data_IF_424542565585
#
_entry.id   IF_424542565585
#
_cell.length_a   1.000
_cell.length_b   1.000
_cell.length_c   1.000
_cell.angle_alpha   90.00
_cell.angle_beta   90.00
_cell.angle_gamma   90.00
#
_symmetry.space_group_name_H-M   'P 1'
#
loop_
_entity.id
_entity.type
_entity.pdbx_description
1 polymer ?
#
# COMPACT_ATOMS: atom_id res chain seq x y z
N UNK A 1 -17.21 32.06 53.55
CA UNK A 1 -17.35 30.97 52.52
C UNK A 1 -17.36 30.96 51.09
N UNK A 2 -18.62 31.66 51.03
CA UNK A 2 -19.13 32.18 49.39
C UNK A 2 -18.16 32.37 48.50
N UNK A 3 -17.06 33.15 49.00
CA UNK A 3 -16.20 33.33 47.87
C UNK A 3 -14.66 32.30 47.98
N UNK A 4 -14.77 31.55 48.63
CA UNK A 4 -13.92 30.21 48.58
C UNK A 4 -14.29 29.51 47.97
N UNK A 5 -15.57 29.27 47.15
CA UNK A 5 -16.41 28.44 45.79
C UNK A 5 -15.98 28.95 44.89
N UNK A 6 -16.58 30.41 44.87
CA UNK A 6 -15.87 30.92 43.64
C UNK A 6 -14.49 30.63 42.89
N UNK A 7 -13.20 30.98 43.90
CA UNK A 7 -12.00 30.85 43.60
C UNK A 7 -11.48 29.30 42.62
N UNK A 8 -12.38 28.23 43.54
CA UNK A 8 -12.27 26.97 42.67
C UNK A 8 -12.96 26.55 41.62
N UNK A 9 -13.99 27.27 41.32
CA UNK A 9 -14.72 27.01 39.75
C UNK A 9 -13.79 28.09 38.69
N UNK A 10 -12.62 28.89 39.10
CA UNK A 10 -12.06 29.66 37.91
C UNK A 10 -10.51 28.75 37.64
N UNK A 11 -10.70 27.62 38.63
CA UNK A 11 -9.29 27.06 38.56
C UNK A 11 -9.06 25.81 37.20
N UNK A 12 -10.61 24.95 37.04
CA UNK A 12 -10.91 24.37 36.35
C UNK A 12 -10.65 24.68 34.66
N UNK A 13 -10.76 25.64 34.50
CA UNK A 13 -10.98 26.38 33.01
C UNK A 13 -10.16 26.24 31.83
N UNK A 14 -8.36 25.90 32.84
CA UNK A 14 -7.51 26.20 31.62
C UNK A 14 -6.23 25.27 31.34
N UNK A 15 -6.80 24.17 30.94
CA UNK A 15 -7.19 22.80 30.79
C UNK A 15 -7.02 22.81 29.12
N UNK A 16 -7.03 23.92 28.22
CA UNK A 16 -6.90 24.05 26.92
C UNK A 16 -5.87 22.76 25.93
N UNK A 17 -6.37 21.64 26.14
CA UNK A 17 -5.23 20.87 25.14
C UNK A 17 -5.42 21.47 23.26
N UNK A 18 -3.80 22.83 23.53
CA UNK A 18 -4.18 23.08 22.03
C UNK A 18 -3.36 21.53 20.95
N UNK A 19 -4.35 21.32 20.24
CA UNK A 19 -3.92 20.58 18.99
C UNK A 19 -2.94 21.10 18.62
N UNK A 20 -1.87 21.00 18.22
CA UNK A 20 -1.11 21.43 17.02
C UNK A 20 -1.23 21.08 15.32
N UNK A 21 -2.25 21.70 14.67
CA UNK A 21 -1.90 21.11 13.17
C UNK A 21 -0.65 21.62 12.55
N UNK A 22 0.39 20.67 12.29
CA UNK A 22 1.09 20.84 11.23
C UNK A 22 0.13 20.81 9.68
N UNK A 23 1.45 21.76 8.78
CA UNK A 23 0.96 21.50 7.88
C UNK A 23 2.40 20.90 6.59
N UNK A 24 1.82 20.31 5.65
CA UNK A 24 3.42 20.25 4.74
C UNK A 24 2.41 20.09 3.21
N UNK A 25 3.60 19.34 2.97
CA UNK A 25 3.28 19.39 1.03
C UNK A 25 4.33 17.64 0.56
N UNK A 26 4.01 16.78 0.16
CA UNK A 26 4.49 16.15 -0.95
C UNK A 26 4.30 15.98 -1.81
N UNK A 27 6.16 15.88 -2.38
CA UNK A 27 6.18 16.20 -3.84
C UNK A 27 7.35 14.77 -3.83
N UNK A 28 7.01 14.49 -5.75
CA UNK A 28 8.93 13.82 -6.51
C UNK A 28 8.90 14.83 -7.35
N UNK A 29 9.97 13.48 -7.35
CA UNK A 29 10.78 14.53 -8.58
C UNK A 29 10.65 14.99 -9.86
N UNK A 30 9.02 14.01 -10.04
CA UNK A 30 8.06 15.07 -11.41
C UNK A 30 7.08 15.93 -10.84
N UNK A 31 6.75 16.21 -9.55
CA UNK A 31 6.33 17.27 -9.79
C UNK A 31 4.97 16.70 -7.93
N UNK A 32 4.19 17.55 -7.95
CA UNK A 32 3.23 17.51 -6.32
C UNK A 32 3.00 16.02 -6.45
N UNK A 33 2.60 15.38 -5.50
CA UNK A 33 2.01 14.04 -5.23
C UNK A 33 0.71 14.40 -4.65
N UNK A 34 -0.53 14.15 -5.71
CA UNK A 34 -1.64 14.23 -5.55
C UNK A 34 -2.55 13.27 -4.58
N UNK A 35 -3.42 13.22 -3.30
CA UNK A 35 -3.71 12.32 -3.06
C UNK A 35 -2.57 10.87 -2.12
N UNK A 36 -1.81 11.66 -1.80
CA UNK A 36 -0.16 10.74 -0.70
C UNK A 36 -1.41 10.65 0.51
N UNK A 37 -1.49 9.35 0.91
CA UNK A 37 -1.56 9.42 2.85
C UNK A 37 -0.63 9.74 3.15
N UNK A 38 -1.26 10.23 4.72
CA UNK A 38 -0.36 11.53 6.04
C UNK A 38 -0.63 10.13 7.03
N UNK A 39 -0.19 9.36 7.39
CA UNK A 39 -0.84 9.04 8.53
C UNK A 39 -0.20 8.66 10.20
N UNK A 40 -0.74 8.86 11.21
CA UNK A 40 -0.20 8.67 12.66
C UNK A 40 0.45 7.23 12.60
N UNK A 41 1.75 7.17 13.06
CA UNK A 41 1.76 6.03 12.90
C UNK A 41 1.13 5.26 14.52
N UNK A 42 0.73 4.06 14.18
CA UNK A 42 -0.24 3.58 15.58
C UNK A 42 -1.47 3.89 15.40
N UNK A 43 -1.84 5.33 14.63
CA UNK A 43 -2.58 5.68 14.78
C UNK A 43 -4.10 5.43 13.57
N UNK A 44 -5.06 5.61 13.96
CA UNK A 44 -6.42 5.75 12.83
C UNK A 44 -6.52 6.92 12.18
N UNK A 45 -5.88 8.23 12.70
CA UNK A 45 -5.65 9.31 12.47
C UNK A 45 -4.71 9.98 11.56
N UNK A 46 -5.10 10.50 10.31
CA UNK A 46 -4.73 10.54 8.87
C UNK A 46 -5.05 11.55 8.25
N UNK A 47 -4.62 11.94 6.97
CA UNK A 47 -4.98 13.18 5.85
C UNK A 47 -4.48 12.72 4.81
N UNK A 48 -4.69 13.01 3.65
CA UNK A 48 -4.33 13.55 2.28
C UNK A 48 -4.12 14.45 1.69
N UNK A 49 -3.33 14.42 0.71
CA UNK A 49 -2.42 15.96 0.15
C UNK A 49 -3.71 16.20 -0.76
N UNK A 50 -4.05 17.34 -0.95
CA UNK A 50 -4.67 18.00 -1.80
C UNK A 50 -3.98 17.98 -3.84
N UNK A 51 -4.73 18.98 -4.74
CA UNK A 51 -3.76 19.05 -5.65
C UNK A 51 -2.83 19.65 -5.98
N UNK A 52 -2.36 20.26 -4.91
CA UNK A 52 -0.82 20.93 -5.05
C UNK A 52 0.01 20.02 -3.73
N UNK A 53 -0.56 18.90 -4.04
CA UNK A 53 0.56 17.89 -2.96
C UNK A 53 0.61 18.56 -1.51
N UNK A 54 -0.39 19.93 -0.95
CA UNK A 54 -0.38 20.38 0.48
C UNK A 54 -1.28 19.72 1.27
N UNK A 55 -1.00 19.18 2.78
CA UNK A 55 -1.59 18.25 3.55
C UNK A 55 -1.58 18.87 5.32
N UNK A 56 -2.67 18.89 5.42
CA UNK A 56 -2.95 19.40 6.91
C UNK A 56 -3.52 18.39 8.15
N UNK A 57 -2.68 18.72 8.96
CA UNK A 57 -3.06 17.28 10.11
C UNK A 57 -3.14 17.31 11.55
N UNK A 58 -3.81 17.42 12.61
CA UNK A 58 -3.58 17.93 13.90
C UNK A 58 -2.91 16.58 14.82
N UNK A 59 -1.76 17.26 15.05
CA UNK A 59 -0.49 16.28 15.70
C UNK A 59 0.16 16.59 17.00
N UNK A 60 0.82 15.78 17.81
CA UNK A 60 1.50 15.71 19.03
C UNK A 60 2.64 15.68 18.89
N UNK A 61 3.61 16.72 19.06
CA UNK A 61 5.12 16.68 18.90
C UNK A 61 5.77 15.37 19.49
N UNK A 62 6.82 15.08 18.78
CA UNK A 62 7.03 13.48 18.75
C UNK A 62 6.48 12.59 18.12
N UNK A 63 5.23 12.56 17.70
CA UNK A 63 4.53 11.70 16.33
C UNK A 63 5.02 11.41 15.65
N UNK A 64 5.20 10.17 14.92
CA UNK A 64 6.05 9.93 13.61
C UNK A 64 4.58 9.41 12.65
N UNK A 65 4.80 10.74 11.20
CA UNK A 65 4.52 10.38 10.23
C UNK A 65 4.68 9.44 9.41
N UNK A 66 3.47 8.73 8.71
CA UNK A 66 3.99 7.56 7.58
C UNK A 66 3.30 8.30 6.59
N UNK A 67 4.40 8.59 5.64
CA UNK A 67 3.88 9.11 4.36
C UNK A 67 3.86 8.19 3.34
N UNK A 68 2.75 8.03 2.92
CA UNK A 68 2.82 6.61 1.23
C UNK A 68 1.99 7.59 -0.19
N UNK A 69 2.79 6.86 -0.81
CA UNK A 69 1.97 7.22 -2.35
C UNK A 69 2.33 5.67 -3.08
N UNK A 70 1.57 5.33 -3.99
CA UNK A 70 0.90 3.95 -4.41
C UNK A 70 2.58 4.57 -5.82
N UNK A 71 3.52 3.03 -6.01
CA UNK A 71 4.39 3.76 -6.79
C UNK A 71 5.84 4.08 -6.07
N UNK A 72 5.88 4.70 -4.58
CA UNK A 72 6.77 5.12 -4.10
C UNK A 72 7.40 4.55 -2.77
N UNK A 73 8.71 4.82 -2.55
CA UNK A 73 8.79 4.28 -1.30
C UNK A 73 8.08 5.37 0.01
N UNK A 74 7.65 4.38 0.84
CA UNK A 74 7.10 5.39 2.10
C UNK A 74 8.57 5.59 3.12
N UNK A 75 8.21 6.78 3.13
CA UNK A 75 8.75 7.55 4.50
C UNK A 75 8.47 7.99 5.62
N UNK A 76 9.19 7.96 7.01
CA UNK A 76 8.78 8.11 8.18
C UNK A 76 9.33 9.64 8.56
N UNK A 77 8.50 10.40 9.62
CA UNK A 77 9.06 11.77 9.46
C UNK A 77 8.36 12.02 11.21
N UNK A 78 9.07 12.09 11.96
CA UNK A 78 9.25 12.45 13.25
C UNK A 78 8.57 13.81 13.02
N UNK A 79 7.77 14.23 13.96
CA UNK A 79 7.18 15.34 13.70
C UNK A 79 8.10 16.62 15.20
N UNK A 80 8.81 17.34 14.39
CA UNK A 80 9.68 18.25 15.49
C UNK A 80 8.79 19.35 16.35
N UNK A 81 8.98 20.53 15.95
CA UNK A 81 8.52 21.86 16.53
C UNK A 81 8.17 22.82 15.36
N UNK A 82 8.52 22.06 14.03
CA UNK A 82 9.00 22.94 13.33
C UNK A 82 6.93 22.90 12.39
N UNK A 83 6.14 23.68 12.13
CA UNK A 83 5.41 23.68 11.70
C UNK A 83 4.55 23.16 9.81
N UNK A 84 6.06 23.01 8.93
CA UNK A 84 6.05 22.84 8.15
C UNK A 84 6.55 21.93 7.75
N UNK A 85 6.09 20.93 7.09
CA UNK A 85 7.02 19.65 6.67
C UNK A 85 7.30 19.65 5.47
N UNK A 86 7.97 19.12 4.66
CA UNK A 86 8.44 19.06 3.32
C UNK A 86 9.04 17.55 3.12
N UNK A 87 8.34 16.90 2.11
CA UNK A 87 8.70 15.03 1.83
C UNK A 87 8.48 15.48 0.44
N UNK A 88 9.72 14.86 0.08
CA UNK A 88 10.19 14.18 -0.87
C UNK A 88 10.09 12.83 -1.51
N UNK A 89 8.98 11.87 -1.56
CA UNK A 89 8.74 10.60 -1.71
C UNK A 89 9.96 10.12 -3.34
N UNK A 90 10.93 9.29 -2.82
CA UNK A 90 11.65 8.48 -3.90
C UNK A 90 10.45 7.40 -4.73
N UNK A 91 10.86 7.64 -6.28
CA UNK A 91 10.32 6.85 -6.80
C UNK A 91 10.30 5.42 -6.87
N UNK A 92 9.75 3.98 -6.38
CA UNK A 92 9.58 2.74 -6.42
C UNK A 92 8.93 1.68 -7.14
N UNK A 93 9.59 2.03 -8.56
CA UNK A 93 8.81 1.05 -9.65
C UNK A 93 9.58 -0.01 -9.62
N UNK A 94 9.06 -1.21 -9.09
CA UNK A 94 8.58 -2.38 -9.39
C UNK A 94 7.53 -2.61 -9.64
N UNK A 95 6.64 -2.39 -9.51
CA UNK A 95 5.11 -3.01 -9.68
C UNK A 95 5.44 -4.10 -10.72
N UNK A 96 5.38 -5.15 -10.61
CA UNK A 96 4.81 -6.54 -11.82
C UNK A 96 3.94 -5.45 -12.15
N UNK A 97 4.41 -5.79 -13.90
CA UNK A 97 3.58 -5.52 -14.92
C UNK A 97 2.68 -6.85 -15.00
N UNK A 98 1.15 -6.99 -15.17
CA UNK A 98 0.20 -8.06 -15.49
C UNK A 98 0.21 -7.57 -17.10
N UNK A 99 0.93 -9.17 -17.74
CA UNK A 99 0.90 -9.38 -18.63
C UNK A 99 -0.55 -10.25 -19.04
N UNK A 100 -1.34 -10.09 -19.58
CA UNK A 100 -2.91 -10.62 -19.75
C UNK A 100 -1.90 -12.16 -21.33
N UNK A 101 -1.28 -12.84 -20.63
CA UNK A 101 -1.48 -14.09 -21.61
C UNK A 101 -2.34 -14.43 -22.22
N UNK A 102 -2.95 -13.88 -23.13
CA UNK A 102 -4.38 -14.76 -23.92
C UNK A 102 -3.34 -15.47 -24.58
N UNK A 103 -3.42 -17.06 -24.09
CA UNK A 103 -3.55 -18.17 -25.33
C UNK A 103 -4.95 -18.21 -25.90
N UNK A 104 -5.16 -17.89 -26.65
CA UNK A 104 -6.26 -18.04 -27.98
C UNK A 104 -5.85 -19.67 -28.07
N UNK A 105 -6.73 -20.74 -27.37
CA UNK A 105 -6.51 -21.63 -28.08
C UNK A 105 -7.29 -21.78 -29.65
N UNK A 106 -5.58 -21.95 -30.72
CA UNK A 106 -5.90 -21.76 -31.74
C UNK A 106 -5.64 -23.62 -32.33
N UNK A 107 -7.43 -23.96 -32.04
CA UNK A 107 -7.28 -25.74 -32.57
C UNK A 107 -7.26 -25.46 -34.10
N UNK A 108 -5.97 -25.84 -34.33
CA UNK A 108 -5.79 -26.51 -35.85
C UNK A 108 -5.87 -27.91 -36.21
N UNK A 109 -6.54 -28.45 -36.18
CA UNK A 109 -6.61 -29.65 -36.91
C UNK A 109 -5.70 -29.68 -38.45
N UNK A 110 -4.73 -29.79 -38.32
CA UNK A 110 -3.68 -30.44 -39.33
C UNK A 110 -3.63 -31.78 -40.04
N UNK A 111 -4.49 -32.07 -40.93
CA UNK A 111 -4.08 -33.15 -41.98
C UNK A 111 -2.75 -33.18 -42.57
N UNK A 112 -1.66 -33.68 -42.48
CA UNK A 112 -0.31 -34.40 -42.90
C UNK A 112 0.58 -32.80 -43.32
N UNK A 113 1.60 -32.77 -42.58
CA UNK A 113 3.21 -32.30 -42.14
C UNK A 113 2.91 -30.58 -42.42
N UNK A 114 2.61 -30.21 -41.07
CA UNK A 114 3.18 -28.93 -40.70
C UNK A 114 4.87 -29.16 -40.19
N UNK A 115 5.60 -28.30 -40.82
CA UNK A 115 7.10 -28.11 -40.09
C UNK A 115 6.62 -26.76 -39.46
N UNK A 116 7.00 -26.77 -37.88
CA UNK A 116 6.64 -26.03 -37.15
C UNK A 116 8.28 -24.93 -37.35
N UNK A 117 7.93 -23.73 -37.88
CA UNK A 117 9.01 -22.74 -38.13
C UNK A 117 8.97 -21.96 -36.57
N UNK A 118 9.24 -22.01 -35.41
CA UNK A 118 9.24 -21.29 -34.61
C UNK A 118 10.14 -20.10 -34.53
N UNK A 119 10.23 -18.94 -35.00
CA UNK A 119 11.11 -17.63 -34.66
C UNK A 119 10.89 -17.60 -33.16
N UNK A 120 12.24 -17.84 -32.82
CA UNK A 120 12.61 -17.62 -31.36
C UNK A 120 13.24 -16.05 -31.07
N UNK A 121 11.63 -15.33 -30.88
CA UNK A 121 12.10 -13.55 -30.22
C UNK A 121 13.11 -14.15 -29.32
N UNK A 122 14.22 -14.16 -29.09
CA UNK A 122 14.90 -13.97 -27.36
C UNK A 122 14.85 -12.76 -26.83
N UNK A 123 13.37 -12.52 -26.66
CA UNK A 123 13.68 -11.37 -25.50
C UNK A 123 13.29 -11.59 -24.34
N UNK A 124 14.92 -11.78 -23.73
CA UNK A 124 15.58 -11.91 -22.47
C UNK A 124 14.79 -10.86 -21.46
N UNK A 125 13.50 -11.08 -20.98
CA UNK A 125 12.78 -10.67 -19.49
C UNK A 125 13.88 -10.99 -18.84
N UNK A 126 14.45 -10.75 -17.31
CA UNK A 126 14.95 -11.35 -16.56
C UNK A 126 13.52 -11.23 -15.87
N UNK A 127 12.78 -12.36 -15.19
CA UNK A 127 12.08 -12.78 -14.59
C UNK A 127 12.54 -13.05 -13.49
N UNK A 128 12.56 -12.24 -12.56
CA UNK A 128 12.79 -12.21 -11.24
C UNK A 128 12.13 -13.75 -10.70
N UNK A 129 13.18 -14.89 -10.78
CA UNK A 129 12.27 -16.31 -10.34
C UNK A 129 12.28 -16.27 -9.28
N UNK A 130 12.74 -15.31 -8.52
CA UNK A 130 12.70 -15.40 -7.04
C UNK A 130 11.80 -14.40 -6.37
N UNK A 131 10.49 -14.19 -6.92
CA UNK A 131 9.55 -13.32 -6.03
C UNK A 131 8.65 -13.78 -5.53
N UNK A 132 7.64 -13.73 -4.48
CA UNK A 132 6.47 -13.95 -4.24
C UNK A 132 5.74 -13.56 -5.59
N UNK A 133 4.48 -14.80 -5.35
CA UNK A 133 3.85 -14.61 -6.68
C UNK A 133 2.48 -14.58 -6.64
N UNK A 134 1.77 -13.84 -7.35
CA UNK A 134 0.05 -14.19 -6.91
C UNK A 134 -0.90 -14.74 -8.40
N UNK A 135 -1.85 -15.12 -7.73
CA UNK A 135 -2.51 -16.52 -8.91
C UNK A 135 -4.15 -16.41 -8.60
N UNK A 136 -4.89 -16.21 -9.20
CA UNK A 136 -5.00 -16.06 -10.75
C UNK A 136 -4.81 -14.70 -10.69
N UNK A 137 -4.24 -13.91 -11.70
CA UNK A 137 -3.94 -12.60 -11.50
C UNK A 137 -4.62 -11.90 -13.12
N UNK A 138 -5.39 -11.86 -13.99
CA UNK A 138 -7.02 -11.27 -12.87
C UNK A 138 -7.56 -12.27 -12.40
N UNK A 139 -9.10 -11.92 -11.21
CA UNK A 139 -9.70 -13.14 -11.16
C UNK A 139 -10.71 -12.32 -10.96
N UNK A 140 -11.86 -13.32 -11.60
CA UNK A 140 -13.00 -12.89 -12.06
C UNK A 140 -13.89 -12.88 -10.46
N UNK A 141 -13.01 -13.68 -9.57
CA UNK A 141 -13.69 -14.36 -8.26
C UNK A 141 -13.40 -13.73 -7.26
N UNK A 142 -12.44 -12.43 -7.23
CA UNK A 142 -11.88 -12.25 -5.90
C UNK A 142 -10.95 -12.72 -5.19
N UNK A 143 -10.77 -13.95 -5.84
CA UNK A 143 -10.05 -15.43 -4.71
C UNK A 143 -8.52 -15.02 -5.68
N UNK A 144 -7.53 -14.98 -4.31
CA UNK A 144 -6.52 -15.35 -4.82
C UNK A 144 -5.33 -16.13 -3.74
N UNK A 145 -4.29 -16.62 -4.51
CA UNK A 145 -3.52 -17.34 -4.02
C UNK A 145 -1.77 -16.74 -4.07
N UNK A 146 -0.87 -16.44 -2.49
CA UNK A 146 -0.03 -15.67 -2.82
C UNK A 146 1.10 -17.17 -2.59
N UNK A 147 1.93 -17.52 -3.53
CA UNK A 147 3.18 -18.17 -3.49
C UNK A 147 4.00 -17.49 -3.16
N UNK A 148 4.60 -17.72 -1.48
CA UNK A 148 5.63 -17.48 -1.06
C UNK A 148 6.86 -18.39 -1.61
N UNK A 149 8.41 -17.22 -1.79
CA UNK A 149 9.43 -18.51 -2.07
C UNK A 149 10.01 -18.98 -1.00
N UNK A 150 9.81 -18.74 0.37
CA UNK A 150 9.77 -19.84 1.45
C UNK A 150 9.34 -19.79 2.60
N UNK A 151 9.31 -20.82 3.45
CA UNK A 151 8.48 -21.03 4.60
C UNK A 151 9.12 -19.47 6.03
N UNK A 152 7.70 -18.56 5.76
CA UNK A 152 8.32 -17.73 6.81
C UNK A 152 6.91 -18.28 7.97
N UNK A 153 7.56 -17.41 9.34
CA UNK A 153 6.75 -17.85 10.58
C UNK A 153 6.05 -17.46 10.70
N UNK A 154 5.74 -15.70 10.13
CA UNK A 154 5.05 -15.05 10.10
C UNK A 154 4.74 -14.17 9.37
N UNK A 155 3.61 -14.16 7.88
CA UNK A 155 2.97 -13.65 7.05
C UNK A 155 2.43 -12.33 7.64
N UNK A 156 2.12 -11.08 7.09
CA UNK A 156 1.32 -9.95 7.18
C UNK A 156 0.89 -9.78 5.48
N UNK A 157 -0.04 -9.65 5.23
CA UNK A 157 -0.80 -9.11 3.71
C UNK A 157 -1.63 -7.83 4.09
N UNK A 158 -1.57 -6.43 3.68
CA UNK A 158 -2.56 -6.12 3.50
C UNK A 158 -2.52 -5.19 2.37
N UNK A 159 -4.16 -5.06 1.64
CA UNK A 159 -5.10 -5.08 0.57
C UNK A 159 -5.04 -3.39 0.79
N UNK A 160 -4.68 -2.71 -0.41
CA UNK A 160 -5.43 -1.79 -0.44
C UNK A 160 -5.96 -1.31 -1.65
N UNK A 161 -6.97 -0.49 -1.73
CA UNK A 161 -7.71 0.01 -2.79
C UNK A 161 -7.14 1.19 -3.98
N UNK A 162 -7.15 1.58 -5.12
CA UNK A 162 -6.76 3.33 -5.77
C UNK A 162 -6.29 3.98 -5.09
N UNK A 163 -7.44 4.25 -4.05
CA UNK A 163 -7.81 5.13 -3.00
C UNK A 163 -5.99 5.23 -2.11
N UNK A 164 -5.90 4.24 -1.77
CA UNK A 164 -4.68 3.95 -0.86
C UNK A 164 -5.20 3.72 0.78
N UNK A 165 -6.65 3.14 0.65
CA UNK A 165 -7.86 2.92 2.01
C UNK A 165 -7.07 1.40 1.88
N UNK A 166 -6.80 0.99 3.06
CA UNK A 166 -6.56 -0.21 3.66
C UNK A 166 -8.23 -1.01 3.55
N UNK A 167 -8.39 -2.27 2.49
CA UNK A 167 -9.72 -2.83 2.65
C UNK A 167 -9.86 -4.58 2.96
N UNK A 168 -8.27 -4.92 2.77
CA UNK A 168 -8.33 -6.16 4.28
C UNK A 168 -6.79 -6.27 4.55
N UNK A 169 -6.60 -6.90 5.63
CA UNK A 169 -5.54 -6.95 6.03
C UNK A 169 -5.90 -8.53 6.86
N UNK A 170 -4.64 -9.73 6.55
CA UNK A 170 -4.11 -10.93 7.05
C UNK A 170 -3.26 -10.87 7.41
N UNK A 171 -2.74 -11.42 8.88
CA UNK A 171 -2.11 -11.92 9.62
C UNK A 171 -2.30 -13.62 9.75
N UNK A 172 -1.07 -14.44 9.08
CA UNK A 172 -0.57 -16.01 9.30
C UNK A 172 0.04 -16.20 9.62
N UNK A 173 -0.06 -17.30 10.60
CA UNK A 173 1.19 -18.02 11.55
C UNK A 173 1.15 -19.41 11.83
N UNK A 174 1.84 -20.60 12.01
CA UNK A 174 2.56 -20.81 10.84
C UNK A 174 2.03 -20.26 9.52
N UNK A 175 2.79 -20.42 8.10
CA UNK A 175 2.52 -19.74 7.23
C UNK A 175 2.83 -21.37 5.98
N UNK A 176 2.05 -22.19 5.60
CA UNK A 176 3.08 -22.70 4.32
C UNK A 176 3.59 -21.59 3.50
N UNK A 177 4.10 -22.47 2.46
CA UNK A 177 4.13 -21.21 0.96
C UNK A 177 3.31 -21.16 0.48
N UNK A 178 1.84 -21.45 0.58
CA UNK A 178 0.60 -20.51 0.27
C UNK A 178 0.02 -20.14 1.11
N UNK A 179 -0.51 -18.17 0.55
CA UNK A 179 -1.80 -17.68 1.49
C UNK A 179 -2.58 -17.71 0.42
N UNK A 180 -3.96 -17.78 1.07
CA UNK A 180 -5.05 -17.52 0.44
C UNK A 180 -5.86 -15.98 0.62
N UNK A 181 -5.77 -14.96 -0.22
CA UNK A 181 -6.22 -14.27 -0.23
C UNK A 181 -7.75 -14.07 -0.78
N UNK A 182 -8.58 -13.46 0.15
CA UNK A 182 -10.44 -13.51 -0.32
C UNK A 182 -10.58 -12.23 -0.57
N UNK A 183 -11.12 -11.43 -1.66
CA UNK A 183 -11.74 -10.30 -2.01
C UNK A 183 -12.70 -10.44 -2.86
N UNK A 184 -13.51 -11.39 -2.74
CA UNK A 184 -14.97 -11.83 -3.04
C UNK A 184 -15.85 -11.17 -3.23
N UNK A 185 -16.28 -10.01 -1.86
CA UNK A 185 -16.99 -9.03 -1.51
C UNK A 185 -15.92 -7.89 -1.64
N UNK A 186 -15.26 -7.83 -2.18
CA UNK A 186 -14.71 -6.09 -2.96
C UNK A 186 -14.89 -5.81 -4.53
N UNK A 187 -15.24 -4.52 -4.94
CA UNK A 187 -15.64 -4.69 -6.00
C UNK A 187 -14.34 -4.82 -7.07
N UNK A 188 -14.52 -4.76 -8.95
CA UNK A 188 -13.86 -4.91 -9.58
C UNK A 188 -13.12 -4.09 -9.56
N UNK A 189 -11.78 -4.02 -9.91
CA UNK A 189 -11.08 -3.09 -9.94
C UNK A 189 -9.16 -3.31 -9.64
N UNK A 190 -8.30 -2.90 -9.15
CA UNK A 190 -7.02 -2.80 -9.06
C UNK A 190 -6.93 -2.66 -7.65
N UNK A 191 -6.18 -3.67 -6.81
CA UNK A 191 -5.74 -3.54 -5.63
C UNK A 191 -3.97 -3.77 -5.45
N UNK A 192 -3.37 -3.46 -4.53
CA UNK A 192 -2.44 -3.32 -4.25
C UNK A 192 -2.01 -4.18 -3.07
N UNK A 193 -1.51 -5.07 -2.89
CA UNK A 193 -1.35 -6.21 -2.12
C UNK A 193 -0.12 -6.15 -1.63
N UNK A 194 0.65 -5.72 -0.20
CA UNK A 194 1.66 -5.63 0.19
C UNK A 194 1.89 -6.94 0.91
N UNK A 195 2.95 -7.83 0.94
CA UNK A 195 3.15 -8.99 1.63
C UNK A 195 4.47 -8.68 2.68
N UNK A 196 4.45 -9.06 3.95
CA UNK A 196 5.80 -8.78 4.58
C UNK A 196 5.52 -10.08 5.28
N UNK A 197 6.79 -10.58 5.80
CA UNK A 197 6.98 -11.50 6.51
C UNK A 197 8.51 -11.27 7.36
N UNK A 198 7.61 -12.08 8.88
CA UNK A 198 9.14 -11.71 10.13
C UNK A 198 9.31 -10.55 10.33
N UNK A 199 8.43 -8.85 10.33
CA UNK A 199 8.47 -7.65 10.35
C UNK A 199 9.16 -6.88 9.54
N UNK A 200 9.33 -7.89 8.22
CA UNK A 200 9.85 -7.02 7.31
C UNK A 200 8.73 -7.28 5.95
N UNK A 201 9.23 -6.19 5.20
CA UNK A 201 8.60 -5.92 3.57
C UNK A 201 9.29 -6.98 2.83
N UNK A 202 8.37 -7.69 1.74
CA UNK A 202 8.98 -8.68 1.14
C UNK A 202 8.66 -7.73 -0.17
N UNK A 203 7.52 -7.99 -0.80
CA UNK A 203 7.13 -7.44 -1.88
C UNK A 203 5.89 -6.83 -2.09
N UNK A 204 5.58 -5.63 -2.87
CA UNK A 204 4.24 -5.58 -3.51
C UNK A 204 3.41 -6.25 -4.77
N UNK A 205 2.55 -6.82 -5.24
CA UNK A 205 1.52 -7.30 -5.84
C UNK A 205 0.56 -6.46 -6.29
N UNK A 206 0.39 -6.17 -7.60
CA UNK A 206 -1.00 -5.55 -8.38
C UNK A 206 -2.16 -6.66 -8.19
N UNK A 207 -3.07 -6.51 -7.93
CA UNK A 207 -4.28 -7.21 -7.95
C UNK A 207 -4.99 -7.01 -9.04
N UNK A 208 -5.79 -8.09 -9.83
CA UNK A 208 -6.87 -7.33 -10.26
C UNK A 208 -8.01 -8.41 -10.50
N UNK A 209 -9.03 -7.54 -10.27
CA UNK A 209 -10.50 -8.46 -9.98
C UNK A 209 -11.45 -7.42 -10.87
N UNK A 210 -11.79 -8.64 -11.94
CA UNK A 210 -12.20 -8.47 -13.15
C UNK A 210 -13.72 -8.93 -13.00
#
# INVERSE_FOLDING_TARGET
>A
MKTLISSLLVSVALTAFSQNSITGNVSSNEGPLVGANIIIKNSDKGTISNLEGDFKLNVTIKDTLVISYLGYKSEEIVVGQHENIKVLLEGNIALDEVEIIAYGNCTRYCHLRCVVVSTIYNASYRLDKNSEKLYPNPSKTGRFQIKLIDDYKNVNVQVYNRSGQIVKTLSKQPVSKLVHLDLSQSPSGMYLVNIGANGKRLTTKKAIID
#
